data_IF_369892592530
#
_entry.id   IF_369892592530
#
_cell.length_a   1.000
_cell.length_b   1.000
_cell.length_c   1.000
_cell.angle_alpha   90.00
_cell.angle_beta   90.00
_cell.angle_gamma   90.00
#
_symmetry.space_group_name_H-M   'P 1'
#
loop_
_entity.id
_entity.type
_entity.pdbx_description
1 polymer ?
#
# COMPACT_ATOMS: atom_id res chain seq x y z
N UNK A 1 16.52 -7.30 11.56
CA UNK A 1 15.79 -7.93 11.09
C UNK A 1 16.44 -8.61 9.75
N UNK A 2 16.39 -10.38 9.58
CA UNK A 2 17.19 -10.69 8.23
C UNK A 2 16.48 -10.56 6.90
N UNK A 3 17.19 -10.44 6.03
CA UNK A 3 16.28 -9.32 4.82
C UNK A 3 15.43 -10.97 4.42
N UNK A 4 15.85 -12.06 4.50
CA UNK A 4 15.16 -13.52 3.93
C UNK A 4 13.74 -13.18 4.49
N UNK A 5 13.69 -12.50 6.07
CA UNK A 5 12.55 -13.10 6.71
C UNK A 5 11.59 -11.76 6.60
N UNK A 6 11.86 -10.61 5.71
CA UNK A 6 11.55 -9.62 5.10
C UNK A 6 10.72 -9.84 3.68
N UNK A 7 11.59 -10.26 3.03
CA UNK A 7 10.87 -11.30 1.26
C UNK A 7 9.82 -12.16 1.21
N UNK A 8 10.36 -13.10 2.86
CA UNK A 8 8.56 -14.17 2.80
C UNK A 8 8.25 -13.46 3.71
N UNK A 9 7.49 -12.60 4.45
CA UNK A 9 6.56 -11.50 5.05
C UNK A 9 5.66 -10.71 3.37
N UNK A 10 6.45 -10.25 2.86
CA UNK A 10 6.05 -9.66 1.61
C UNK A 10 5.10 -10.20 0.79
N UNK A 11 6.09 -11.45 0.19
CA UNK A 11 5.58 -12.59 -0.10
C UNK A 11 3.77 -13.34 -0.25
N UNK A 12 4.07 -13.39 1.27
CA UNK A 12 2.75 -14.23 2.10
C UNK A 12 1.72 -12.44 2.21
N UNK A 13 1.93 -11.51 2.25
CA UNK A 13 0.90 -10.43 1.63
C UNK A 13 0.37 -10.15 0.61
N UNK A 14 1.83 -10.49 -0.59
CA UNK A 14 1.22 -10.31 -1.82
C UNK A 14 -0.28 -11.25 -2.26
N UNK A 15 0.03 -12.70 -1.60
CA UNK A 15 -0.96 -13.46 -1.91
C UNK A 15 -1.83 -13.41 -0.83
N UNK A 16 -2.18 -12.30 0.07
CA UNK A 16 -3.54 -11.97 0.97
C UNK A 16 -4.21 -10.68 0.38
N UNK A 17 -3.87 -10.28 -0.61
CA UNK A 17 -3.85 -9.23 -1.11
C UNK A 17 -5.46 -9.75 -1.96
N UNK A 18 -6.54 -8.58 -1.26
CA UNK A 18 -7.81 -8.71 -1.81
C UNK A 18 -8.28 -7.88 -2.89
N UNK A 19 -9.08 -7.85 -3.60
CA UNK A 19 -9.78 -6.42 -4.99
C UNK A 19 -10.21 -5.23 -3.84
N UNK A 20 -10.22 -5.65 -3.09
CA UNK A 20 -10.48 -4.20 -1.84
C UNK A 20 -9.64 -4.70 -0.48
N UNK A 21 -8.73 -3.89 0.13
CA UNK A 21 -7.78 -4.00 1.30
C UNK A 21 -7.89 -2.31 2.31
N UNK A 22 -7.99 -2.54 3.02
CA UNK A 22 -7.69 -1.57 4.21
C UNK A 22 -6.49 -1.07 4.11
N UNK A 23 -6.44 0.35 4.29
CA UNK A 23 -5.11 1.37 4.61
C UNK A 23 -4.43 0.31 5.78
N UNK A 24 -4.71 0.02 6.40
CA UNK A 24 -3.87 -0.48 7.62
C UNK A 24 -2.99 -2.20 6.33
N UNK A 25 -3.54 -2.80 5.72
CA UNK A 25 -3.02 -3.74 5.30
C UNK A 25 -2.66 -2.83 3.98
N UNK A 26 -2.39 -1.94 3.43
CA UNK A 26 -1.98 -1.19 2.34
C UNK A 26 -0.65 -0.47 3.55
N UNK A 27 -0.54 0.15 4.30
CA UNK A 27 0.60 0.23 5.16
C UNK A 27 1.81 -1.07 5.01
N UNK A 28 1.31 -1.58 6.08
CA UNK A 28 1.87 -3.01 5.89
C UNK A 28 2.83 -3.34 4.94
N UNK A 29 2.07 -3.65 3.72
CA UNK A 29 2.98 -3.75 2.22
C UNK A 29 3.69 -2.93 1.76
N UNK A 30 3.38 -1.63 1.92
CA UNK A 30 4.09 -0.74 1.61
C UNK A 30 5.18 -0.35 2.35
N UNK A 31 5.26 -0.77 3.59
CA UNK A 31 6.18 -0.39 4.69
C UNK A 31 5.97 0.85 5.04
N UNK A 32 5.04 1.29 4.85
CA UNK A 32 5.23 2.81 5.34
C UNK A 32 3.64 3.21 6.60
N UNK A 33 3.64 4.32 7.08
CA UNK A 33 2.62 4.82 8.22
C UNK A 33 1.13 4.83 7.63
N UNK A 34 0.35 4.42 8.35
CA UNK A 34 -1.04 5.01 7.99
C UNK A 34 -1.74 5.85 7.44
N UNK A 35 -0.73 6.87 8.08
CA UNK A 35 -0.74 8.06 8.05
C UNK A 35 -0.68 8.37 6.62
N UNK A 36 0.37 7.88 5.82
CA UNK A 36 1.10 8.43 4.74
C UNK A 36 0.18 7.47 3.98
N UNK A 37 -0.36 6.34 3.68
CA UNK A 37 -1.70 6.34 2.83
C UNK A 37 -2.45 6.75 3.09
N UNK A 38 -3.43 7.65 3.68
CA UNK A 38 -4.40 8.72 4.10
C UNK A 38 -3.84 10.17 3.55
N UNK A 39 -2.49 10.19 3.34
CA UNK A 39 -2.53 11.38 2.64
C UNK A 39 -2.10 11.41 1.34
N UNK A 40 -2.23 10.13 0.95
CA UNK A 40 -1.65 9.81 -0.38
C UNK A 40 -3.41 9.38 -1.30
N UNK A 41 -4.30 9.17 -0.49
CA UNK A 41 -5.64 8.84 -0.77
C UNK A 41 -5.61 10.80 -0.46
N UNK A 42 -6.26 11.18 0.12
CA UNK A 42 -6.48 12.35 -0.05
C UNK A 42 -5.99 13.41 -1.29
N UNK A 43 -4.50 13.13 -1.83
CA UNK A 43 -3.61 13.89 -2.42
C UNK A 43 -4.30 13.50 -3.83
N UNK A 44 -5.21 12.19 -4.02
CA UNK A 44 -5.74 11.41 -5.12
C UNK A 44 -4.07 10.46 -5.86
N UNK A 45 -3.60 10.33 -4.82
CA UNK A 45 -1.87 9.18 -5.10
C UNK A 45 -2.47 8.27 -5.36
N UNK A 46 -3.50 7.49 -5.04
CA UNK A 46 -3.80 6.23 -4.99
C UNK A 46 -5.47 6.30 -4.84
N UNK A 47 -5.90 5.78 -6.16
CA UNK A 47 -7.47 5.37 -6.22
C UNK A 47 -7.78 4.60 -4.92
N UNK A 48 -9.22 5.36 -4.94
CA UNK A 48 -10.18 4.44 -4.00
C UNK A 48 -11.28 3.85 -3.87
N UNK A 49 -12.01 2.70 -3.70
CA UNK A 49 -13.53 1.69 -3.61
C UNK A 49 -13.51 2.71 -1.88
N UNK A 50 -15.22 3.66 -1.96
CA UNK A 50 -15.52 3.61 -0.99
C UNK A 50 -16.73 3.26 -0.74
N UNK A 51 -16.87 2.34 0.18
CA UNK A 51 -17.76 1.53 0.72
C UNK A 51 -18.60 2.14 2.43
N UNK A 52 -19.47 2.95 2.43
CA UNK A 52 -19.82 3.29 3.55
C UNK A 52 -19.48 4.34 3.51
N UNK A 53 -18.46 4.68 4.95
CA UNK A 53 -17.58 5.69 5.33
C UNK A 53 -16.15 4.90 5.43
N UNK A 54 -16.22 3.67 4.91
CA UNK A 54 -14.72 2.89 4.27
C UNK A 54 -14.42 3.27 3.23
N UNK A 55 -12.77 3.89 3.09
CA UNK A 55 -12.04 3.81 2.10
C UNK A 55 -11.16 2.76 2.24
N UNK A 56 -10.76 1.79 0.72
CA UNK A 56 -10.12 0.77 1.16
C UNK A 56 -9.47 1.33 -0.84
N UNK A 57 -8.31 0.44 -0.57
CA UNK A 57 -7.00 0.49 -1.61
C UNK A 57 -7.42 -0.77 -2.62
N UNK A 58 -7.97 -0.38 -4.01
CA UNK A 58 -7.75 -1.78 -5.07
C UNK A 58 -7.09 -2.78 -4.67
N UNK A 59 -6.43 -3.92 -4.88
CA UNK A 59 -5.56 -4.45 -5.00
C UNK A 59 -4.92 -4.76 -5.95
N UNK A 60 -5.53 -4.39 -7.62
CA UNK A 60 -4.67 -4.09 -8.21
C UNK A 60 -3.75 -2.83 -8.38
N UNK A 61 -3.92 -2.04 -7.89
CA UNK A 61 -3.13 -0.51 -7.52
C UNK A 61 -2.18 -1.05 -6.60
N UNK A 62 -2.30 -1.90 -5.65
CA UNK A 62 -1.25 -2.50 -4.90
C UNK A 62 -0.36 -3.45 -5.50
N UNK A 63 -0.35 -4.35 -6.22
CA UNK A 63 0.11 -5.43 -6.94
C UNK A 63 0.76 -4.26 -7.83
N UNK A 64 0.17 -3.55 -8.41
CA UNK A 64 0.87 -2.81 -10.05
C UNK A 64 2.40 -1.79 -9.26
N UNK A 65 2.27 -0.96 -8.23
CA UNK A 65 2.82 -0.34 -7.39
C UNK A 65 3.86 -1.41 -6.58
N UNK A 66 3.69 -2.65 -6.18
CA UNK A 66 4.74 -3.30 -5.57
C UNK A 66 5.99 -3.30 -6.44
N UNK A 67 5.73 -3.47 -7.88
CA UNK A 67 6.64 -3.80 -9.29
C UNK A 67 7.96 -2.16 -9.20
N UNK A 68 7.28 -0.88 -8.61
CA UNK A 68 7.77 0.04 -8.78
C UNK A 68 8.81 0.28 -7.14
N UNK A 69 9.83 0.32 -7.27
CA UNK A 69 10.55 0.72 -6.57
C UNK A 69 10.27 2.06 -6.00
N UNK A 70 11.18 2.40 -4.42
CA UNK A 70 10.50 3.88 -4.32
C UNK A 70 9.43 5.07 -4.63
N UNK A 71 8.41 4.50 -4.80
CA UNK A 71 6.85 4.52 -5.88
C UNK A 71 6.57 5.88 -4.65
N UNK A 72 6.14 5.42 -3.57
CA UNK A 72 5.77 5.89 -2.55
C UNK A 72 6.61 7.22 -2.01
N UNK A 73 7.57 7.33 -2.30
CA UNK A 73 9.02 8.23 -1.74
C UNK A 73 8.84 9.45 -3.04
N UNK A 74 8.60 9.02 -4.18
CA UNK A 74 8.19 9.86 -5.15
C UNK A 74 7.30 11.05 -5.60
N UNK A 75 6.20 10.09 -4.79
CA UNK A 75 4.96 10.20 -4.72
C UNK A 75 4.62 11.59 -3.66
N UNK A 76 5.40 11.35 -2.78
CA UNK A 76 5.48 12.43 -1.69
C UNK A 76 6.65 13.36 -1.56
N UNK A 77 7.68 13.53 -2.54
CA UNK A 77 8.68 14.23 -1.98
C UNK A 77 9.85 13.40 -1.11
N UNK A 78 9.19 12.73 -0.97
CA UNK A 78 10.56 12.39 0.69
C UNK A 78 11.91 11.59 -0.10
N UNK A 79 12.67 12.97 0.11
CA UNK A 79 14.63 12.20 -0.38
C UNK A 79 14.96 11.20 0.76
#
# INVERSE_FOLDING_TARGET
MNLEVKNTKIEQMVRAVKPANSVSFTSEIFDVGQSTIHRLINNSGIPVIEIGERKLVPGWFILEKLQIPGWVQDRLNIR
#
